data_IF_813013796259
#
_entry.id   IF_813013796259
#
_cell.length_a   1.000
_cell.length_b   1.000
_cell.length_c   1.000
_cell.angle_alpha   90.00
_cell.angle_beta   90.00
_cell.angle_gamma   90.00
#
_symmetry.space_group_name_H-M   'P 1'
#
loop_
_entity.id
_entity.type
_entity.pdbx_description
1 polymer ?
#
# COMPACT_ATOMS: atom_id res chain seq x y z
N UNK A 1 3.95 10.22 -21.91
CA UNK A 1 4.58 8.92 -20.90
C UNK A 1 5.46 9.50 -19.54
N UNK A 2 4.90 8.47 -18.56
CA UNK A 2 5.90 8.50 -17.44
C UNK A 2 7.13 8.34 -17.22
N UNK A 3 8.27 8.65 -16.59
CA UNK A 3 9.52 8.04 -16.25
C UNK A 3 9.10 7.06 -15.34
N UNK A 4 9.98 6.14 -14.93
CA UNK A 4 9.76 4.98 -14.68
C UNK A 4 9.57 4.87 -13.15
N UNK A 5 10.38 6.21 -12.75
CA UNK A 5 9.93 6.49 -11.31
C UNK A 5 9.36 7.97 -11.06
N UNK A 6 8.17 8.13 -11.40
CA UNK A 6 7.28 9.29 -11.69
C UNK A 6 6.20 8.97 -10.42
N UNK A 7 6.71 9.61 -9.49
CA UNK A 7 5.45 9.69 -8.08
C UNK A 7 4.11 9.72 -8.59
N UNK A 8 4.03 11.21 -9.71
CA UNK A 8 2.77 11.50 -9.85
C UNK A 8 2.15 11.60 -11.64
N UNK A 9 1.47 11.79 -11.93
CA UNK A 9 1.36 11.47 -13.64
C UNK A 9 1.14 13.38 -14.01
N UNK A 10 2.25 13.23 -14.84
CA UNK A 10 2.58 14.73 -15.15
C UNK A 10 1.35 15.15 -16.21
N UNK A 11 -0.16 14.57 -16.27
CA UNK A 11 -1.12 14.86 -17.23
C UNK A 11 -1.86 15.44 -16.29
N UNK A 12 -2.21 14.31 -15.24
CA UNK A 12 -3.56 14.34 -14.70
C UNK A 12 -3.08 14.97 -12.75
N UNK A 13 -2.01 14.59 -12.40
CA UNK A 13 -1.40 14.77 -10.64
C UNK A 13 -1.90 13.73 -10.04
N UNK A 14 -2.44 12.37 -10.13
CA UNK A 14 -2.41 11.48 -10.01
C UNK A 14 -1.23 10.87 -9.25
N UNK A 15 -1.59 10.33 -8.33
CA UNK A 15 -0.35 9.78 -7.21
C UNK A 15 -0.09 8.15 -8.47
N UNK A 16 1.13 8.28 -8.37
CA UNK A 16 1.45 6.51 -9.61
C UNK A 16 2.23 6.00 -8.30
N UNK A 17 2.33 6.31 -7.28
CA UNK A 17 2.95 5.29 -6.21
C UNK A 17 2.18 4.62 -6.10
N UNK A 18 2.60 3.17 -6.15
CA UNK A 18 1.54 2.28 -5.74
C UNK A 18 2.01 2.18 -4.30
N UNK A 19 0.60 2.05 -3.42
CA UNK A 19 0.59 2.06 -2.32
C UNK A 19 1.54 1.05 -2.07
N UNK A 20 2.34 1.45 -1.25
CA UNK A 20 3.15 0.00 -0.42
C UNK A 20 2.61 -0.96 0.43
N UNK A 21 1.62 -1.42 0.26
CA UNK A 21 0.42 -2.55 1.40
C UNK A 21 1.44 -4.18 1.35
N UNK A 22 1.21 -4.51 2.37
CA UNK A 22 1.85 -5.80 2.73
C UNK A 22 0.47 -6.77 2.96
N UNK A 23 0.55 -8.19 2.41
CA UNK A 23 -0.01 -8.85 2.77
C UNK A 23 -0.50 -9.24 3.85
N UNK A 24 -1.64 -9.42 4.88
CA UNK A 24 -1.99 -10.02 5.91
C UNK A 24 -1.52 -11.43 6.05
N UNK A 25 -0.75 -11.84 6.89
CA UNK A 25 -0.27 -13.35 6.83
C UNK A 25 -1.56 -14.14 7.04
N UNK A 26 -2.78 -14.37 7.81
CA UNK A 26 -3.90 -14.23 8.88
C UNK A 26 -4.78 -14.41 7.32
N UNK A 27 -5.23 -13.55 7.07
CA UNK A 27 -6.53 -13.37 5.89
C UNK A 27 -5.87 -12.90 4.98
N UNK A 28 -4.83 -12.32 4.03
CA UNK A 28 -4.53 -11.75 3.16
C UNK A 28 -5.26 -10.40 2.58
N UNK A 29 -5.29 -9.67 3.97
CA UNK A 29 -5.52 -8.17 3.49
C UNK A 29 -4.48 -7.51 3.02
N UNK A 30 -4.90 -6.37 2.57
CA UNK A 30 -3.71 -5.33 2.68
C UNK A 30 -3.72 -4.72 3.35
N UNK A 31 -2.37 -4.44 4.16
CA UNK A 31 -2.48 -3.97 5.38
C UNK A 31 -1.10 -2.67 4.84
N UNK A 32 -1.19 -1.79 5.68
CA UNK A 32 0.21 -0.87 5.87
C UNK A 32 1.08 -1.07 6.34
N UNK A 33 2.38 -0.88 5.80
CA UNK A 33 3.71 -1.34 6.63
C UNK A 33 3.49 -0.81 8.14
N UNK A 34 4.04 -1.27 8.57
CA UNK A 34 4.41 -0.73 9.70
C UNK A 34 2.76 -1.00 11.21
N UNK A 35 1.52 -1.43 10.40
CA UNK A 35 0.86 -1.50 11.04
C UNK A 35 0.51 -2.95 12.41
N UNK A 36 0.14 -2.27 13.31
CA UNK A 36 0.28 -3.06 14.68
C UNK A 36 -1.23 -4.49 14.55
N UNK A 37 -2.08 -3.65 13.86
CA UNK A 37 -2.79 -5.04 14.12
C UNK A 37 -3.43 -4.61 12.58
N UNK A 38 -4.16 -5.98 12.34
CA UNK A 38 -4.91 -5.93 10.81
C UNK A 38 -5.99 -5.21 10.96
N UNK A 39 -6.42 -4.19 9.90
CA UNK A 39 -7.87 -3.45 10.08
C UNK A 39 -8.80 -4.31 10.02
N UNK A 40 -8.70 -5.52 9.22
CA UNK A 40 -9.73 -6.61 9.04
C UNK A 40 -10.26 -7.51 9.60
N UNK A 41 -8.59 -8.45 9.63
CA UNK A 41 -9.36 -9.44 10.87
C UNK A 41 -9.03 -9.26 12.55
N UNK A 42 -7.90 -8.56 12.87
CA UNK A 42 -7.79 -8.30 14.20
C UNK A 42 -6.51 -8.66 14.48
N UNK A 43 -5.45 -9.22 13.40
CA UNK A 43 -4.67 -10.18 13.70
C UNK A 43 -3.11 -9.32 13.99
N UNK A 44 -2.61 -9.64 14.90
CA UNK A 44 -1.34 -8.54 15.64
C UNK A 44 -0.04 -9.02 14.67
N UNK A 45 0.70 -8.02 14.71
CA UNK A 45 1.07 -8.14 12.99
C UNK A 45 2.99 -7.26 13.70
N UNK A 46 2.76 -6.91 14.85
CA UNK A 46 4.51 -6.05 15.49
C UNK A 46 4.62 -7.17 16.67
#
# INVERSE_FOLDING_TARGET
MNPPNAKFCINCGASLQASTLVKCPKCGSDIQPGAKFCPNCGEKLI
#
